data_IF_297351438600
#
_entry.id   IF_297351438600
#
_cell.length_a   1.000
_cell.length_b   1.000
_cell.length_c   1.000
_cell.angle_alpha   90.00
_cell.angle_beta   90.00
_cell.angle_gamma   90.00
#
_symmetry.space_group_name_H-M   'P 1'
#
loop_
_entity.id
_entity.type
_entity.pdbx_description
1 polymer ?
#
# COMPACT_ATOMS: atom_id res chain seq x y z
N UNK A 1 20.83 -33.62 0.70
CA UNK A 1 19.72 -33.40 2.05
C UNK A 1 19.23 -32.22 2.49
N UNK A 2 18.11 -31.28 1.77
CA UNK A 2 18.54 -30.19 2.17
C UNK A 2 17.01 -29.97 2.26
N UNK A 3 16.33 -30.36 3.35
CA UNK A 3 14.56 -29.69 3.91
C UNK A 3 15.25 -29.95 5.48
N UNK A 4 15.28 -28.97 6.29
CA UNK A 4 14.18 -28.45 7.60
C UNK A 4 13.89 -26.85 7.18
N UNK A 5 14.23 -26.28 6.16
CA UNK A 5 14.07 -24.56 5.85
C UNK A 5 12.43 -24.90 5.27
N UNK A 6 12.27 -25.16 4.36
CA UNK A 6 11.18 -25.39 3.75
C UNK A 6 9.67 -25.66 4.26
N UNK A 7 9.97 -26.17 5.43
CA UNK A 7 8.77 -26.78 6.12
C UNK A 7 8.19 -25.87 7.20
N UNK A 8 8.91 -25.46 7.59
CA UNK A 8 8.99 -24.27 8.98
C UNK A 8 8.41 -23.25 8.40
N UNK A 9 8.99 -22.36 6.83
CA UNK A 9 8.57 -21.44 6.35
C UNK A 9 7.46 -21.82 5.93
N UNK A 10 7.08 -22.96 5.65
CA UNK A 10 6.09 -23.06 4.93
C UNK A 10 4.34 -22.85 6.01
N UNK A 11 5.16 -23.57 7.53
CA UNK A 11 4.09 -23.67 8.77
C UNK A 11 3.91 -22.44 9.03
N UNK A 12 5.05 -21.84 8.85
CA UNK A 12 4.75 -19.60 9.27
C UNK A 12 3.95 -19.05 8.43
N UNK A 13 3.98 -19.58 7.00
CA UNK A 13 3.61 -18.65 5.98
C UNK A 13 2.08 -19.18 6.26
N UNK A 14 1.48 -20.68 6.55
CA UNK A 14 -0.21 -20.98 6.61
C UNK A 14 -0.05 -20.52 7.93
N UNK A 15 0.17 -20.36 8.79
CA UNK A 15 -0.39 -20.06 10.32
C UNK A 15 -0.67 -18.09 9.72
N UNK A 16 0.60 -17.70 9.45
CA UNK A 16 0.11 -16.01 9.57
C UNK A 16 -1.18 -15.61 8.45
N UNK A 17 -1.33 -16.69 7.41
CA UNK A 17 -2.72 -16.72 5.98
C UNK A 17 -3.93 -16.75 6.99
N UNK A 18 -3.60 -18.07 8.01
CA UNK A 18 -5.13 -18.14 9.01
C UNK A 18 -5.37 -17.57 9.62
N UNK A 19 -4.66 -16.62 10.64
CA UNK A 19 -4.69 -15.52 11.32
C UNK A 19 -5.30 -14.21 9.92
N UNK A 20 -4.70 -13.92 9.02
CA UNK A 20 -5.22 -12.69 8.52
C UNK A 20 -6.80 -13.23 8.04
N UNK A 21 -7.18 -14.40 7.59
CA UNK A 21 -8.18 -14.95 6.74
C UNK A 21 -9.52 -14.68 7.66
N UNK A 22 -9.06 -15.46 9.15
CA UNK A 22 -9.84 -15.63 10.50
C UNK A 22 -10.54 -13.45 10.93
N UNK A 23 -9.08 -12.85 10.74
CA UNK A 23 -9.05 -11.49 11.25
C UNK A 23 -10.23 -10.76 10.22
N UNK A 24 -9.99 -10.72 9.04
CA UNK A 24 -10.50 -9.84 7.74
C UNK A 24 -12.17 -10.90 7.86
N UNK A 25 -12.63 -11.76 8.11
CA UNK A 25 -13.79 -12.25 8.02
C UNK A 25 -14.74 -11.86 9.48
N UNK A 26 -14.29 -11.55 10.42
CA UNK A 26 -14.58 -11.27 11.60
C UNK A 26 -14.42 -9.72 11.66
N UNK A 27 -13.75 -9.27 11.11
CA UNK A 27 -13.87 -7.73 11.01
C UNK A 27 -15.07 -6.93 10.37
N UNK A 28 -14.80 -7.63 8.80
CA UNK A 28 -16.19 -7.46 7.98
C UNK A 28 -17.64 -7.80 8.79
N UNK A 29 -17.55 -8.52 9.68
CA UNK A 29 -18.89 -9.32 9.68
C UNK A 29 -19.36 -8.22 11.06
N UNK A 30 -17.74 -8.15 12.17
CA UNK A 30 -18.96 -7.49 13.07
C UNK A 30 -18.25 -5.60 13.48
N UNK A 31 -17.20 -5.55 12.22
CA UNK A 31 -16.38 -4.18 12.47
C UNK A 31 -14.91 -4.25 13.39
N UNK A 32 -14.72 -3.91 12.75
CA UNK A 32 -12.98 -3.56 13.37
C UNK A 32 -13.00 -3.60 14.72
N UNK A 33 -13.51 -2.48 15.70
CA UNK A 33 -13.70 -2.10 16.96
C UNK A 33 -14.49 -3.44 18.20
N UNK A 34 -15.10 -4.52 17.48
CA UNK A 34 -16.00 -5.01 17.99
C UNK A 34 -15.30 -6.38 18.40
N UNK A 35 -13.90 -6.58 17.27
CA UNK A 35 -13.13 -7.79 17.30
C UNK A 35 -12.20 -7.78 18.34
N UNK A 36 -11.96 -8.38 19.54
CA UNK A 36 -10.79 -8.47 20.29
C UNK A 36 -9.60 -9.40 19.40
N UNK A 37 -8.29 -9.18 19.49
CA UNK A 37 -7.13 -10.36 19.13
C UNK A 37 -7.24 -11.41 19.68
N UNK A 38 -8.03 -11.86 21.01
CA UNK A 38 -8.39 -12.98 21.59
C UNK A 38 -9.47 -13.94 20.25
N UNK A 39 -10.18 -13.28 19.90
CA UNK A 39 -11.21 -13.98 18.99
C UNK A 39 -10.78 -14.09 17.78
N UNK A 40 -9.88 -13.51 17.30
CA UNK A 40 -9.17 -14.07 16.05
C UNK A 40 -8.33 -14.89 16.42
N UNK A 41 -7.67 -14.69 17.02
CA UNK A 41 -6.70 -15.83 17.59
C UNK A 41 -6.99 -17.84 17.70
N UNK A 42 -8.63 -17.37 18.63
CA UNK A 42 -9.60 -18.54 18.84
C UNK A 42 -10.24 -18.75 17.18
N UNK A 43 -10.32 -18.36 16.20
CA UNK A 43 -11.10 -18.26 15.07
C UNK A 43 -9.66 -19.41 14.18
N UNK A 44 -8.71 -18.72 14.46
CA UNK A 44 -7.71 -19.10 13.75
C UNK A 44 -7.02 -20.46 14.50
N UNK A 45 -7.47 -20.68 15.58
CA UNK A 45 -6.86 -22.40 16.14
C UNK A 45 -5.32 -21.71 16.90
N UNK A 46 -5.31 -20.76 17.12
CA UNK A 46 -3.77 -20.48 17.34
C UNK A 46 -3.85 -19.38 19.11
N UNK A 47 -2.88 -19.86 19.87
CA UNK A 47 -2.92 -18.83 20.92
C UNK A 47 -2.50 -17.58 20.68
N UNK A 48 -3.10 -16.41 21.27
CA UNK A 48 -2.34 -15.03 21.48
C UNK A 48 -1.13 -15.10 21.38
N UNK A 49 -0.40 -15.57 22.12
CA UNK A 49 0.74 -15.24 21.73
C UNK A 49 1.72 -16.03 20.57
N UNK A 50 1.03 -17.37 19.56
CA UNK A 50 1.25 -16.81 18.22
C UNK A 50 0.74 -16.42 17.51
N UNK A 51 -0.17 -15.33 17.38
CA UNK A 51 -0.67 -14.42 17.23
C UNK A 51 -0.07 -13.02 17.00
N UNK A 52 0.49 -12.65 18.26
CA UNK A 52 1.62 -11.98 18.82
C UNK A 52 3.16 -11.80 17.82
N UNK A 53 3.50 -13.25 17.93
CA UNK A 53 4.79 -13.27 17.18
C UNK A 53 4.70 -13.26 15.08
N UNK A 54 3.55 -13.36 15.11
CA UNK A 54 3.36 -13.20 13.52
C UNK A 54 2.97 -11.69 13.32
N UNK A 55 2.23 -11.06 14.38
CA UNK A 55 1.69 -9.55 13.93
C UNK A 55 1.71 -8.59 15.03
N UNK A 56 2.45 -7.90 14.99
CA UNK A 56 3.40 -7.20 15.83
C UNK A 56 2.08 -6.52 16.85
N UNK A 57 0.67 -5.82 16.55
CA UNK A 57 -0.35 -5.55 16.71
C UNK A 57 -1.90 -6.00 15.57
N UNK A 58 -3.24 -5.32 16.62
CA UNK A 58 -4.41 -6.28 15.92
C UNK A 58 -4.50 -5.45 14.15
N UNK A 59 -3.75 -4.14 14.17
CA UNK A 59 -3.66 -3.51 12.76
C UNK A 59 -2.94 -4.25 11.77
N UNK A 60 -2.18 -4.83 12.21
CA UNK A 60 -1.34 -5.28 10.96
C UNK A 60 -1.74 -7.02 11.00
N UNK A 61 -3.18 -7.35 11.25
CA UNK A 61 -4.03 -8.70 11.07
C UNK A 61 -4.82 -8.15 9.23
N UNK A 62 -4.68 -6.65 9.31
CA UNK A 62 -5.54 -6.10 8.37
C UNK A 62 -4.47 -6.34 6.88
N UNK A 63 -3.16 -5.46 7.30
CA UNK A 63 -2.40 -5.82 5.71
C UNK A 63 -1.37 -6.70 6.04
N UNK A 64 -1.19 -7.71 5.16
CA UNK A 64 -0.03 -8.64 4.53
C UNK A 64 0.49 -8.63 3.76
N UNK A 65 1.18 -7.35 3.21
CA UNK A 65 1.38 -6.75 1.60
C UNK A 65 2.83 -6.04 1.63
N UNK A 66 3.87 -6.64 2.83
CA UNK A 66 4.86 -5.74 2.92
C UNK A 66 6.05 -6.19 1.97
N UNK A 67 6.46 -7.35 1.25
CA UNK A 67 7.56 -7.21 -0.28
C UNK A 67 7.44 -6.93 -1.12
N UNK A 68 5.97 -6.85 -1.67
CA UNK A 68 5.55 -6.76 -2.83
C UNK A 68 5.80 -5.05 -3.21
N UNK A 69 4.88 -4.27 -2.54
CA UNK A 69 4.92 -2.83 -2.70
C UNK A 69 6.57 -2.11 -2.93
N UNK A 70 7.33 -2.71 -1.87
CA UNK A 70 8.79 -2.04 -2.12
C UNK A 70 9.30 -2.11 -3.33
N UNK A 71 9.39 -3.57 -3.78
CA UNK A 71 9.69 -4.15 -5.14
C UNK A 71 9.37 -3.05 -6.27
N UNK A 72 7.97 -2.88 -6.30
CA UNK A 72 7.02 -2.28 -7.41
C UNK A 72 7.74 -0.87 -7.24
N UNK A 73 7.62 -0.33 -5.83
CA UNK A 73 8.14 1.21 -5.92
C UNK A 73 9.55 1.33 -6.83
N UNK A 74 9.98 0.53 -6.21
CA UNK A 74 11.58 0.64 -6.72
C UNK A 74 11.58 -0.13 -7.98
N UNK A 75 11.08 -0.86 -8.48
CA UNK A 75 10.86 -1.00 -10.16
C UNK A 75 10.01 0.22 -10.95
N UNK A 76 9.38 0.64 -10.30
CA UNK A 76 8.86 1.58 -11.16
C UNK A 76 10.05 2.84 -11.26
N UNK A 77 10.60 3.24 -10.39
CA UNK A 77 11.92 4.16 -10.94
C UNK A 77 13.00 3.50 -11.48
N UNK A 78 13.47 2.35 -11.39
CA UNK A 78 14.67 1.27 -12.31
C UNK A 78 14.17 1.22 -13.27
N UNK A 79 13.16 1.03 -13.82
CA UNK A 79 12.89 0.40 -14.92
C UNK A 79 11.70 1.01 -15.64
N UNK A 80 12.04 2.24 -15.54
CA UNK A 80 11.20 3.37 -16.51
C UNK A 80 11.30 3.64 -17.90
N UNK A 81 11.11 4.02 -18.82
CA UNK A 81 10.97 3.80 -20.47
C UNK A 81 12.29 5.13 -20.29
N UNK A 82 12.78 4.90 -21.15
CA UNK A 82 14.05 5.50 -21.43
C UNK A 82 13.33 7.71 -21.99
N UNK A 83 14.19 8.58 -20.91
CA UNK A 83 13.55 9.72 -21.27
C UNK A 83 12.49 10.14 -20.12
N UNK A 84 12.04 9.17 -19.58
CA UNK A 84 10.84 9.46 -18.41
C UNK A 84 11.11 10.04 -17.27
N UNK A 85 10.91 11.15 -16.56
CA UNK A 85 11.25 11.33 -15.23
C UNK A 85 11.27 10.51 -14.38
N UNK A 86 11.62 10.69 -13.10
CA UNK A 86 11.70 9.96 -12.19
C UNK A 86 9.82 10.14 -11.19
N UNK A 87 9.70 11.42 -11.47
CA UNK A 87 8.68 12.00 -10.94
C UNK A 87 7.20 11.37 -12.44
N UNK A 88 7.27 11.31 -13.01
CA UNK A 88 6.37 10.87 -14.32
C UNK A 88 6.48 9.03 -13.70
N UNK A 89 7.15 8.66 -13.82
CA UNK A 89 7.16 7.36 -13.43
C UNK A 89 6.30 6.81 -12.53
N UNK A 90 6.94 7.58 -11.38
CA UNK A 90 6.18 7.74 -9.91
C UNK A 90 4.43 7.88 -9.77
N UNK A 91 4.36 8.94 -10.55
CA UNK A 91 2.69 8.84 -10.67
C UNK A 91 2.09 8.13 -11.23
N UNK A 92 2.42 7.71 -12.71
CA UNK A 92 1.69 6.63 -13.56
C UNK A 92 1.67 5.41 -12.36
N UNK A 93 2.67 5.40 -11.75
CA UNK A 93 2.91 3.77 -10.78
C UNK A 93 2.05 4.11 -9.42
N UNK A 94 2.38 5.63 -8.94
CA UNK A 94 1.36 5.28 -7.93
C UNK A 94 -0.31 5.38 -8.57
N UNK A 95 -0.77 5.81 -9.59
CA UNK A 95 -2.23 6.35 -9.70
C UNK A 95 -2.53 4.99 -10.22
N UNK A 96 -1.91 4.17 -10.82
CA UNK A 96 -2.45 3.29 -12.26
C UNK A 96 -1.87 1.48 -11.15
N UNK A 97 -1.00 1.63 -10.60
CA UNK A 97 -0.62 0.34 -9.75
C UNK A 97 -0.81 0.20 -8.32
N UNK A 98 -1.36 1.73 -7.30
CA UNK A 98 -1.14 1.05 -5.60
C UNK A 98 -2.35 2.33 -5.72
N UNK A 99 -2.30 3.07 -6.14
CA UNK A 99 -3.12 4.12 -5.28
C UNK A 99 -4.92 3.93 -5.32
N UNK A 100 -5.53 3.43 -6.47
CA UNK A 100 -6.90 2.45 -6.24
C UNK A 100 -7.07 2.15 -5.86
N UNK A 101 -6.62 0.83 -4.86
CA UNK A 101 -7.23 -0.13 -3.97
C UNK A 101 -6.95 -0.30 -2.67
N UNK A 102 -5.26 0.05 -2.64
CA UNK A 102 -5.19 0.16 -1.24
C UNK A 102 -5.09 1.73 0.23
N UNK A 103 -5.10 2.62 -0.88
CA UNK A 103 -5.42 4.15 -0.05
C UNK A 103 -6.38 5.23 -0.82
N UNK A 104 -7.03 4.45 -1.51
CA UNK A 104 -8.42 5.21 -1.82
C UNK A 104 -9.50 3.82 -2.42
N UNK A 105 -10.75 4.01 -1.74
CA UNK A 105 -11.88 3.27 -1.93
C UNK A 105 -12.69 4.07 -2.59
N UNK A 106 -13.42 3.51 -3.97
CA UNK A 106 -14.15 4.77 -4.57
C UNK A 106 -13.54 5.06 -5.64
N UNK A 107 -11.87 5.23 -6.21
CA UNK A 107 -11.18 5.88 -6.53
C UNK A 107 -12.24 5.51 -8.43
N UNK A 108 -11.73 4.41 -8.57
CA UNK A 108 -12.64 3.37 -9.87
C UNK A 108 -14.04 4.61 -10.32
N UNK A 109 -14.59 4.04 -8.89
CA UNK A 109 -16.26 4.96 -9.00
C UNK A 109 -15.89 6.49 -9.46
N UNK A 110 -15.42 7.59 -8.97
CA UNK A 110 -14.99 8.72 -9.06
C UNK A 110 -14.27 9.39 -9.51
N UNK A 111 -13.42 8.47 -10.24
CA UNK A 111 -12.12 9.21 -11.78
C UNK A 111 -12.42 8.76 -12.39
N UNK A 112 -13.85 8.34 -12.96
CA UNK A 112 -14.15 8.09 -14.47
C UNK A 112 -13.32 7.00 -15.28
N UNK A 113 -12.26 6.07 -14.62
CA UNK A 113 -11.06 5.21 -14.93
C UNK A 113 -11.73 3.94 -14.90
N UNK A 114 -13.45 4.04 -15.56
CA UNK A 114 -14.54 2.71 -15.50
C UNK A 114 -14.38 1.61 -16.00
N UNK A 115 -13.01 1.22 -16.68
CA UNK A 115 -12.48 -0.15 -17.18
C UNK A 115 -11.42 -0.52 -16.94
N UNK A 116 -10.84 -0.24 -15.55
CA UNK A 116 -9.51 -0.53 -15.57
C UNK A 116 -9.54 -1.82 -14.66
N UNK A 117 -8.96 -2.95 -15.80
CA UNK A 117 -9.62 -4.36 -15.51
C UNK A 117 -9.05 -4.73 -14.58
N UNK A 118 -9.54 -5.33 -13.82
CA UNK A 118 -9.24 -6.71 -11.88
C UNK A 118 -7.52 -7.54 -12.89
N UNK A 119 -7.56 -7.56 -14.10
CA UNK A 119 -6.49 -8.07 -14.26
C UNK A 119 -4.82 -7.38 -14.18
N UNK A 120 -4.81 -6.17 -14.27
CA UNK A 120 -4.06 -5.49 -13.96
C UNK A 120 -3.49 -5.01 -12.67
N UNK A 121 -4.75 -5.04 -11.60
CA UNK A 121 -4.58 -5.04 -10.32
C UNK A 121 -3.95 -6.39 -9.71
N UNK A 122 -4.05 -7.71 -10.41
CA UNK A 122 -3.43 -8.74 -10.12
C UNK A 122 -1.99 -8.85 -10.82
N UNK A 123 -1.76 -8.32 -11.40
CA UNK A 123 -0.37 -7.85 -12.49
C UNK A 123 0.51 -7.00 -11.94
N UNK A 124 -0.11 -5.55 -11.37
CA UNK A 124 0.97 -4.33 -10.70
C UNK A 124 1.32 -4.63 -9.45
N UNK A 125 0.81 -5.33 -8.27
CA UNK A 125 0.84 -5.40 -6.81
C UNK A 125 0.92 -6.85 -6.46
N UNK A 126 0.65 -8.13 -7.69
CA UNK A 126 0.97 -9.37 -7.75
C UNK A 126 0.28 -9.79 -6.85
N UNK A 127 -0.52 -11.35 -6.92
CA UNK A 127 -1.73 -11.66 -6.19
C UNK A 127 -1.94 -12.21 -4.86
N UNK A 128 -0.75 -11.17 -4.40
CA UNK A 128 -0.67 -11.97 -2.43
C UNK A 128 -0.89 -10.35 -2.25
N UNK A 129 -1.43 -9.28 -2.75
CA UNK A 129 -1.82 -7.60 -2.43
C UNK A 129 -3.20 -7.53 -1.55
N UNK A 130 -4.18 -8.56 -1.88
CA UNK A 130 -5.62 -8.22 -0.90
C UNK A 130 -5.40 -9.57 -0.17
N UNK A 131 -5.70 -9.32 1.19
CA UNK A 131 -5.98 -10.28 2.23
C UNK A 131 -7.11 -11.25 1.26
N UNK A 132 -6.32 -12.77 1.58
CA UNK A 132 -7.46 -13.85 1.04
C UNK A 132 -9.03 -13.50 1.05
N UNK A 133 -9.59 -13.61 0.22
CA UNK A 133 -11.12 -13.54 0.16
C UNK A 133 -11.78 -12.13 -0.81
N UNK A 134 -10.82 -11.19 -0.55
CA UNK A 134 -11.08 -9.90 -1.04
C UNK A 134 -11.34 -9.58 -2.82
N UNK A 135 -10.85 -10.51 -3.34
CA UNK A 135 -11.31 -10.42 -4.72
C UNK A 135 -12.62 -10.50 -5.38
N UNK A 136 -13.13 -10.35 -4.72
CA UNK A 136 -15.16 -10.24 -5.46
C UNK A 136 -15.42 -8.77 -4.77
N UNK A 137 -16.01 -8.01 -5.77
CA UNK A 137 -16.50 -6.55 -6.05
C UNK A 137 -16.80 -6.16 -4.78
N UNK A 138 -17.86 -6.71 -3.77
CA UNK A 138 -18.58 -6.54 -2.37
C UNK A 138 -17.29 -6.01 -1.02
N UNK A 139 -16.29 -7.30 -0.92
CA UNK A 139 -15.82 -7.46 -0.27
C UNK A 139 -14.34 -6.57 -0.03
N UNK A 140 -14.07 -6.15 -1.51
CA UNK A 140 -12.97 -5.30 -2.02
C UNK A 140 -13.63 -3.49 -1.13
N UNK A 141 -14.79 -3.36 -1.51
CA UNK A 141 -15.69 -2.09 -0.52
C UNK A 141 -15.59 -2.17 0.86
N UNK A 142 -16.05 -3.29 0.90
CA UNK A 142 -16.44 -3.68 2.39
C UNK A 142 -14.88 -3.32 3.16
N UNK A 143 -14.04 -4.29 3.13
CA UNK A 143 -13.03 -3.86 3.74
C UNK A 143 -11.95 -2.39 3.44
N UNK A 144 -12.07 -1.94 2.25
CA UNK A 144 -12.01 -0.38 1.93
C UNK A 144 -12.68 0.44 3.03
N UNK A 145 -14.22 0.15 3.26
CA UNK A 145 -15.07 0.90 3.76
C UNK A 145 -14.65 1.01 5.25
N UNK A 146 -14.32 -0.68 5.54
CA UNK A 146 -13.37 -0.32 6.81
C UNK A 146 -12.54 0.51 7.80
N UNK A 147 -11.17 0.43 6.22
CA UNK A 147 -10.66 0.88 6.56
C UNK A 147 -10.58 2.41 6.61
N UNK A 148 -11.15 3.02 5.62
CA UNK A 148 -11.30 4.53 5.93
C UNK A 148 -12.29 4.96 6.86
N UNK A 149 -13.09 4.16 7.71
CA UNK A 149 -14.13 4.58 8.59
C UNK A 149 -13.02 4.17 10.15
N UNK A 150 -12.28 3.81 10.33
CA UNK A 150 -11.00 3.20 11.37
C UNK A 150 -10.07 4.30 11.29
N UNK A 151 -10.00 5.13 12.31
CA UNK A 151 -8.69 5.73 12.34
C UNK A 151 -7.55 5.40 12.32
N UNK A 152 -7.65 3.87 13.61
CA UNK A 152 -6.11 3.40 13.82
C UNK A 152 -5.81 2.72 12.28
N UNK A 153 -6.73 2.03 11.54
CA UNK A 153 -6.21 1.55 10.52
C UNK A 153 -5.38 2.38 9.30
N UNK A 154 -6.30 3.53 8.94
CA UNK A 154 -5.40 4.58 8.44
C UNK A 154 -4.24 5.18 8.60
N UNK A 155 -3.88 5.06 9.96
CA UNK A 155 -2.77 5.80 10.66
C UNK A 155 -1.76 4.59 10.75
N UNK A 156 -2.18 3.20 10.68
CA UNK A 156 -1.27 2.39 10.57
C UNK A 156 -0.84 1.65 9.02
N UNK A 157 -2.01 2.05 8.18
CA UNK A 157 -1.63 1.73 6.88
C UNK A 157 -0.21 2.89 6.29
N UNK A 158 -0.41 4.47 6.87
CA UNK A 158 0.09 5.59 6.29
C UNK A 158 1.22 5.16 6.85
N UNK A 159 1.78 4.50 7.95
CA UNK A 159 2.75 4.18 8.54
C UNK A 159 3.80 3.30 7.86
N UNK A 160 2.56 2.14 7.41
CA UNK A 160 3.59 1.14 6.90
C UNK A 160 4.21 1.49 5.46
N UNK A 161 3.01 2.33 4.48
CA UNK A 161 3.56 3.10 3.32
C UNK A 161 4.88 3.51 3.56
N UNK A 162 5.21 4.66 4.31
CA UNK A 162 5.94 5.38 4.79
C UNK A 162 7.29 4.65 4.75
N UNK A 163 7.43 3.62 5.80
CA UNK A 163 8.51 2.39 5.52
C UNK A 163 9.54 2.76 4.46
N UNK A 164 8.22 2.29 3.29
CA UNK A 164 9.33 2.32 1.62
C UNK A 164 10.07 3.53 1.47
N UNK A 165 9.80 4.64 2.04
CA UNK A 165 10.77 5.80 1.74
C UNK A 165 11.90 5.95 1.90
N UNK A 166 12.78 5.59 2.58
CA UNK A 166 14.37 5.19 2.53
C UNK A 166 14.92 4.22 1.10
N UNK A 167 14.27 3.04 1.13
CA UNK A 167 14.41 2.00 -0.17
C UNK A 167 14.01 3.07 -1.51
N UNK A 168 13.01 3.87 -1.50
CA UNK A 168 12.33 4.67 -2.51
C UNK A 168 13.99 5.61 -2.67
N UNK A 169 14.08 6.16 -1.77
CA UNK A 169 15.18 7.44 -1.73
C UNK A 169 15.99 7.06 -2.51
N UNK A 170 17.30 5.95 -2.06
CA UNK A 170 17.89 5.61 -2.38
C UNK A 170 17.76 5.05 -4.42
N UNK A 171 16.33 4.58 -4.57
CA UNK A 171 16.29 4.07 -5.50
C UNK A 171 16.62 5.54 -6.75
N UNK A 172 16.21 6.04 -6.13
CA UNK A 172 16.35 7.85 -6.87
C UNK A 172 17.10 8.32 -6.98
N UNK A 173 17.99 8.28 -5.66
CA UNK A 173 19.29 8.70 -5.50
C UNK A 173 20.29 7.64 -6.55
N UNK A 174 20.20 6.64 -6.71
CA UNK A 174 21.14 5.79 -7.61
C UNK A 174 20.85 6.39 -8.99
N UNK A 175 19.37 6.14 -8.93
CA UNK A 175 18.52 6.66 -10.80
C UNK A 175 19.08 7.89 -11.46
N UNK A 176 19.49 8.95 -10.44
CA UNK A 176 20.18 10.57 -10.81
C UNK A 176 21.61 10.95 -10.72
N UNK A 177 22.53 9.52 -10.22
CA UNK A 177 23.81 9.86 -9.91
C UNK A 177 23.80 10.62 -8.72
N UNK A 178 22.48 10.59 -7.69
CA UNK A 178 22.98 11.34 -6.19
C UNK A 178 23.79 10.89 -5.24
N UNK A 179 24.03 11.24 -4.18
CA UNK A 179 24.97 10.02 -2.96
C UNK A 179 23.81 9.76 -2.40
N UNK A 180 23.57 8.41 -2.06
CA UNK A 180 23.02 7.18 -1.23
C UNK A 180 22.43 7.94 0.00
N UNK A 181 22.88 8.61 0.55
CA UNK A 181 22.11 9.83 1.40
C UNK A 181 21.48 11.62 1.28
N UNK A 182 21.41 11.10 0.04
CA UNK A 182 21.18 12.56 -0.41
C UNK A 182 19.56 12.91 0.13
N UNK A 183 19.45 13.89 0.57
CA UNK A 183 18.28 14.51 1.64
C UNK A 183 17.28 15.38 0.65
N UNK A 184 17.64 15.44 -0.75
CA UNK A 184 16.61 15.38 -1.46
C UNK A 184 15.70 14.49 -2.04
N UNK A 185 16.48 13.58 -2.91
CA UNK A 185 15.80 12.56 -2.85
C UNK A 185 14.94 11.33 -1.76
N UNK A 186 15.67 11.87 -0.81
CA UNK A 186 14.66 11.31 0.53
C UNK A 186 13.32 12.14 1.01
N UNK A 187 13.78 13.11 0.61
CA UNK A 187 12.36 14.60 0.94
C UNK A 187 11.58 14.05 -0.45
N UNK A 188 11.87 13.87 -1.42
CA UNK A 188 10.98 13.46 -3.08
C UNK A 188 10.43 12.24 -2.75
N UNK A 189 10.96 10.77 -2.33
CA UNK A 189 10.23 9.93 -2.27
C UNK A 189 9.21 10.05 -1.05
N UNK A 190 9.58 10.92 -0.08
CA UNK A 190 8.44 11.11 0.95
C UNK A 190 7.39 11.76 0.38
N UNK A 191 7.28 12.67 0.05
CA UNK A 191 6.26 13.46 -0.79
C UNK A 191 5.54 12.82 -2.11
N UNK A 192 6.36 12.24 -2.85
CA UNK A 192 5.47 11.25 -3.39
C UNK A 192 4.95 10.00 -2.94
N UNK A 193 5.44 9.23 -1.80
CA UNK A 193 4.82 8.59 -0.76
C UNK A 193 3.44 8.92 0.01
N UNK A 194 3.69 10.34 0.04
CA UNK A 194 2.15 11.22 0.85
C UNK A 194 1.08 11.77 -0.10
N UNK A 195 1.15 11.55 -0.99
CA UNK A 195 0.46 11.91 -2.51
C UNK A 195 -0.85 11.66 -2.56
N UNK A 196 -0.98 9.89 -2.11
CA UNK A 196 -2.06 9.36 -2.33
C UNK A 196 -2.85 9.29 -1.18
N UNK A 197 -2.57 9.90 -0.34
CA UNK A 197 -3.25 10.14 1.00
C UNK A 197 -4.07 11.42 0.98
N UNK A 198 -3.00 12.53 0.77
CA UNK A 198 -3.62 13.78 0.51
C UNK A 198 -4.75 14.34 -0.89
N UNK A 199 -4.02 13.48 -1.75
CA UNK A 199 -5.58 13.15 -2.99
C UNK A 199 -6.70 12.50 -2.22
N UNK A 200 -6.39 11.45 -1.26
CA UNK A 200 -7.24 10.80 -0.73
C UNK A 200 -8.38 11.51 0.29
N UNK A 201 -8.15 12.93 0.22
CA UNK A 201 -9.70 13.73 1.06
C UNK A 201 -10.11 14.44 -0.07
N UNK A 202 -9.50 14.45 -1.26
CA UNK A 202 -10.02 15.53 -2.30
C UNK A 202 -11.31 15.14 -3.09
N UNK A 203 -12.38 16.01 -3.43
CA UNK A 203 -13.51 15.27 -4.31
C UNK A 203 -12.66 14.88 -5.59
N UNK A 204 -12.14 15.51 -6.56
CA UNK A 204 -11.20 14.72 -7.20
C UNK A 204 -9.66 14.11 -6.90
N UNK A 205 -9.65 12.87 -6.41
CA UNK A 205 -8.18 12.52 -6.36
C UNK A 205 -7.08 11.98 -7.11
N UNK A 206 -7.55 12.13 -8.28
CA UNK A 206 -6.91 11.66 -10.02
C UNK A 206 -6.10 13.35 -10.18
N UNK A 207 -6.99 14.24 -10.06
CA UNK A 207 -6.76 15.48 -10.32
C UNK A 207 -6.33 15.95 -9.15
N UNK A 208 -6.56 16.11 -7.78
CA UNK A 208 -5.37 16.50 -6.93
C UNK A 208 -4.09 15.91 -6.67
N UNK A 209 -4.06 14.19 -7.01
CA UNK A 209 -2.07 13.99 -6.93
C UNK A 209 -1.94 14.64 -8.11
N UNK A 210 -2.32 14.43 -10.03
CA UNK A 210 -1.85 15.00 -10.65
C UNK A 210 -1.14 16.64 -10.32
N UNK A 211 -1.90 17.46 -9.56
CA UNK A 211 -1.26 18.98 -9.37
C UNK A 211 -0.18 18.88 -8.09
N UNK A 212 -0.35 18.00 -7.38
CA UNK A 212 1.23 17.81 -6.36
C UNK A 212 2.09 16.94 -7.03
N UNK A 213 1.85 16.64 -8.39
CA UNK A 213 3.05 15.74 -9.03
C UNK A 213 3.30 16.96 -9.91
N UNK A 214 2.92 17.59 -10.47
CA UNK A 214 3.56 18.81 -11.09
C UNK A 214 4.00 19.85 -10.30
N UNK A 215 3.46 20.21 -9.39
CA UNK A 215 4.34 20.62 -8.43
C UNK A 215 6.10 20.61 -7.55
N UNK A 216 5.54 18.93 -8.04
CA UNK A 216 6.71 18.35 -7.32
C UNK A 216 7.67 18.87 -8.41
N UNK A 217 7.37 18.51 -10.02
CA UNK A 217 8.40 18.32 -10.72
C UNK A 217 8.51 20.10 -11.14
N UNK A 218 7.73 20.95 -10.85
CA UNK A 218 8.19 22.30 -11.71
C UNK A 218 8.09 23.16 -10.49
N UNK A 219 8.22 22.91 -9.32
CA UNK A 219 8.08 23.29 -8.05
C UNK A 219 7.21 24.58 -7.99
N UNK A 220 7.25 25.35 -6.73
CA UNK A 220 5.92 26.60 -5.74
C UNK A 220 5.75 27.63 -7.05
N UNK A 221 7.39 28.20 -7.50
CA UNK A 221 7.10 29.43 -8.14
C UNK A 221 6.46 29.22 -9.50
N UNK A 222 6.51 27.71 -10.35
CA UNK A 222 6.54 27.99 -11.62
C UNK A 222 5.02 27.38 -11.45
N UNK A 223 4.51 26.87 -10.55
CA UNK A 223 2.87 26.80 -10.41
C UNK A 223 1.51 27.78 -9.79
N UNK A 224 2.68 28.27 -9.07
CA UNK A 224 1.68 29.84 -8.71
C UNK A 224 2.70 31.20 -8.81
N UNK A 225 2.42 31.66 -9.94
CA UNK A 225 3.14 32.76 -10.44
C UNK A 225 2.70 33.78 -9.80
N UNK A 226 3.63 34.81 -9.10
CA UNK A 226 3.01 36.09 -8.84
C UNK A 226 2.85 36.59 -7.15
N UNK A 227 2.54 35.04 -6.75
CA UNK A 227 2.93 35.02 -4.71
C UNK A 227 4.23 35.26 -4.84
#
# INVERSE_FOLDING_TARGET
>A
MTEPTGRRERKKAQTRKALADAALELFLERGYDQVGVKEVADAADVSVTTLFKHFPCKEALVFDLEQDIEAALVGAVRDRAPGRSVLEALREHLLTAVGPHLLWPGAAEKSGLGEFSREHLLTAVGPHTLPPGVGEGSRLEEFSRMVENTPALREYAHRMWLRHEAALGRAIAAETGAPEDDATCAALARFALDIPFLAGSHPDPAAAADAMFTLLERGWNATHPGH
#
